data_IF_423368230952
#
_entry.id   IF_423368230952
#
_cell.length_a   1.000
_cell.length_b   1.000
_cell.length_c   1.000
_cell.angle_alpha   90.00
_cell.angle_beta   90.00
_cell.angle_gamma   90.00
#
_symmetry.space_group_name_H-M   'P 1'
#
loop_
_entity.id
_entity.type
_entity.pdbx_description
1 polymer ?
#
# COMPACT_ATOMS: atom_id res chain seq x y z
N UNK A 1 -7.02 1.44 -20.71
CA UNK A 1 -7.12 0.29 -19.65
C UNK A 1 -5.76 -0.57 -19.61
N UNK A 2 -5.19 -1.02 -18.72
CA UNK A 2 -4.14 -1.60 -18.54
C UNK A 2 -4.53 -2.91 -17.92
N UNK A 3 -4.29 -4.03 -18.74
CA UNK A 3 -4.50 -5.37 -18.03
C UNK A 3 -3.30 -6.10 -17.31
N UNK A 4 -3.90 -6.00 -16.03
CA UNK A 4 -3.34 -6.58 -14.91
C UNK A 4 -2.51 -8.65 -15.33
N UNK A 5 -1.83 -9.03 -15.57
CA UNK A 5 -1.40 -10.48 -15.65
C UNK A 5 -1.76 -11.39 -14.27
N UNK A 6 -2.94 -12.39 -14.18
CA UNK A 6 -3.39 -12.93 -13.19
C UNK A 6 -2.37 -12.96 -12.29
N UNK A 7 -2.36 -13.16 -10.95
CA UNK A 7 -1.21 -12.84 -9.58
C UNK A 7 0.29 -11.99 -10.06
N UNK A 8 -0.10 -11.08 -10.77
CA UNK A 8 0.99 -10.44 -10.91
C UNK A 8 0.73 -8.95 -11.09
N UNK A 9 1.52 -7.75 -10.19
CA UNK A 9 1.38 -6.31 -9.77
C UNK A 9 2.48 -5.56 -11.16
N UNK A 10 3.18 -6.64 -12.07
CA UNK A 10 4.00 -5.96 -13.19
C UNK A 10 3.00 -5.88 -14.27
N UNK A 11 3.01 -4.54 -14.69
CA UNK A 11 2.11 -4.43 -16.29
C UNK A 11 3.77 -4.93 -17.33
N UNK A 12 2.89 -5.68 -18.07
CA UNK A 12 3.37 -6.22 -19.38
C UNK A 12 3.90 -5.12 -20.26
N UNK A 13 5.34 -5.25 -20.62
CA UNK A 13 6.33 -4.53 -21.78
C UNK A 13 6.84 -3.11 -21.60
N UNK A 14 7.43 -2.95 -22.62
CA UNK A 14 8.00 -1.29 -22.44
C UNK A 14 7.58 -0.35 -22.05
N UNK A 15 6.20 -0.18 -22.74
CA UNK A 15 5.16 0.78 -22.19
C UNK A 15 4.66 0.48 -21.04
N UNK A 16 4.58 -0.66 -20.15
CA UNK A 16 3.75 -0.67 -18.60
C UNK A 16 5.04 -0.18 -18.02
N UNK A 17 6.49 -0.72 -18.07
CA UNK A 17 7.85 0.25 -17.50
C UNK A 17 8.11 1.31 -17.66
N UNK A 18 7.47 1.96 -18.71
CA UNK A 18 7.87 3.33 -18.69
C UNK A 18 7.09 3.88 -18.18
N UNK A 19 5.48 3.36 -17.97
CA UNK A 19 4.39 4.08 -17.14
C UNK A 19 4.92 4.21 -15.98
N UNK A 20 5.24 3.11 -15.74
CA UNK A 20 5.13 3.05 -13.97
C UNK A 20 6.79 4.10 -13.16
N UNK A 21 7.75 4.45 -14.45
CA UNK A 21 8.49 5.14 -14.20
C UNK A 21 8.33 6.70 -14.46
N UNK A 22 7.78 6.81 -15.41
CA UNK A 22 7.17 8.50 -15.68
C UNK A 22 5.91 8.95 -14.98
N UNK A 23 4.97 8.40 -15.01
CA UNK A 23 3.50 8.19 -14.22
C UNK A 23 3.91 9.28 -12.36
N UNK A 24 2.92 10.21 -12.43
CA UNK A 24 2.97 10.77 -11.13
C UNK A 24 1.79 9.92 -10.12
N UNK A 25 0.98 9.37 -11.04
CA UNK A 25 0.12 8.04 -9.78
C UNK A 25 -0.42 7.13 -10.92
N UNK A 26 -0.28 6.20 -10.14
CA UNK A 26 -0.83 5.02 -11.30
C UNK A 26 -2.32 4.09 -9.81
N UNK A 27 -3.61 4.63 -10.75
CA UNK A 27 -4.78 4.16 -10.24
C UNK A 27 -5.14 2.89 -10.92
N UNK A 28 -6.27 2.11 -9.73
CA UNK A 28 -6.35 0.68 -9.82
C UNK A 28 -8.37 0.99 -9.72
N UNK A 29 -8.76 0.05 -10.36
CA UNK A 29 -10.55 0.39 -10.35
C UNK A 29 -11.31 -1.16 -10.33
N UNK A 30 -11.38 -1.27 -9.06
CA UNK A 30 -11.16 -2.89 -8.69
C UNK A 30 -13.17 -2.86 -8.41
N UNK A 31 -13.58 -3.37 -8.58
CA UNK A 31 -15.19 -4.02 -7.67
C UNK A 31 -14.81 -4.21 -5.85
N UNK A 32 -15.84 -3.42 -5.59
CA UNK A 32 -16.03 -3.45 -4.19
C UNK A 32 -16.63 -4.78 -3.45
N UNK A 33 -16.84 -5.15 -2.21
CA UNK A 33 -17.63 -6.07 -1.74
C UNK A 33 -18.77 -6.22 -2.24
N UNK A 34 -19.30 -4.78 -2.63
CA UNK A 34 -20.76 -4.90 -3.33
C UNK A 34 -20.29 -4.98 -4.86
N UNK A 35 -20.78 -5.89 -5.46
CA UNK A 35 -20.50 -5.55 -6.91
C UNK A 35 -21.01 -4.33 -7.70
N UNK A 36 -21.93 -3.46 -7.32
CA UNK A 36 -22.89 -2.94 -7.79
C UNK A 36 -21.63 -1.09 -7.78
N UNK A 37 -20.77 -1.51 -6.86
CA UNK A 37 -19.60 -0.53 -6.18
C UNK A 37 -18.54 -0.74 -7.06
N UNK A 38 -17.72 0.24 -7.50
CA UNK A 38 -16.51 0.01 -8.35
C UNK A 38 -15.45 1.04 -7.28
N UNK A 39 -14.17 0.48 -7.00
CA UNK A 39 -13.29 1.65 -5.98
C UNK A 39 -12.43 1.92 -6.73
N UNK A 40 -11.51 3.49 -6.25
CA UNK A 40 -10.96 3.54 -7.11
C UNK A 40 -9.67 3.34 -5.87
N UNK A 41 -8.42 3.13 -6.02
CA UNK A 41 -7.21 3.03 -5.27
C UNK A 41 -5.95 3.43 -5.61
N UNK A 42 -5.32 4.16 -4.88
CA UNK A 42 -4.10 4.40 -5.57
C UNK A 42 -2.96 3.04 -5.21
N UNK A 43 -2.78 3.16 -6.28
CA UNK A 43 -0.93 1.72 -6.08
C UNK A 43 0.06 2.26 -6.23
N UNK A 44 0.35 3.51 -6.84
CA UNK A 44 1.44 4.64 -7.20
C UNK A 44 1.00 5.67 -6.57
N UNK A 45 2.00 6.65 -5.97
CA UNK A 45 2.10 8.07 -5.83
C UNK A 45 3.57 8.26 -5.75
N UNK A 46 4.08 9.30 -7.09
CA UNK A 46 5.58 9.84 -6.79
C UNK A 46 5.83 10.90 -5.54
N UNK A 47 4.92 11.55 -5.10
CA UNK A 47 5.32 11.97 -3.96
C UNK A 47 4.40 12.13 -2.97
N UNK A 48 4.00 11.02 -2.38
CA UNK A 48 3.08 10.28 -1.17
C UNK A 48 2.97 8.98 -0.80
N UNK A 49 2.35 8.84 -0.04
CA UNK A 49 1.91 7.51 0.08
C UNK A 49 0.67 7.10 -0.43
N UNK A 50 0.74 6.20 -1.30
CA UNK A 50 -0.62 5.07 -1.76
C UNK A 50 -1.34 4.84 -0.69
N UNK A 51 -1.50 4.53 0.44
CA UNK A 51 -2.17 3.94 1.30
C UNK A 51 -2.97 5.04 2.26
N UNK A 52 -2.56 6.65 1.66
CA UNK A 52 -2.81 7.55 2.69
C UNK A 52 -3.72 8.04 1.78
N UNK A 53 -4.00 7.90 0.28
CA UNK A 53 -5.16 8.37 -0.43
C UNK A 53 -6.51 8.15 0.24
N UNK A 54 -7.48 8.31 0.03
CA UNK A 54 -8.66 8.34 0.16
C UNK A 54 -9.22 7.19 -1.30
N UNK A 55 -9.94 6.03 -0.52
CA UNK A 55 -10.68 5.16 -1.76
C UNK A 55 -12.20 5.74 -1.77
N UNK A 56 -11.99 6.16 -2.94
CA UNK A 56 -13.22 6.42 -4.02
C UNK A 56 -14.06 5.50 -4.24
N UNK A 57 -15.12 5.80 -4.10
CA UNK A 57 -16.57 4.97 -4.46
C UNK A 57 -17.35 5.45 -5.80
N UNK A 58 -17.23 4.63 -6.81
CA UNK A 58 -18.58 5.11 -7.54
C UNK A 58 -19.43 3.76 -7.97
N UNK A 59 -20.22 4.25 -8.65
CA UNK A 59 -21.39 3.15 -8.71
C UNK A 59 -22.07 3.67 -10.33
N UNK A 60 -22.74 2.84 -11.06
CA UNK A 60 -23.88 3.00 -11.85
C UNK A 60 -25.37 3.81 -11.52
N UNK A 61 -25.23 4.97 -12.13
CA UNK A 61 -26.75 5.98 -11.91
C UNK A 61 -27.45 5.46 -13.19
N UNK A 62 -29.05 4.89 -13.21
CA UNK A 62 -29.41 4.33 -13.95
C UNK A 62 -30.06 5.82 -14.75
N UNK A 63 -30.49 6.43 -14.41
CA UNK A 63 -31.34 7.90 -14.31
C UNK A 63 -30.81 9.19 -14.94
N UNK A 64 -29.11 9.18 -14.61
CA UNK A 64 -27.77 9.64 -15.20
C UNK A 64 -27.29 9.06 -16.20
N UNK A 65 -27.66 7.65 -16.32
CA UNK A 65 -27.17 7.24 -17.18
C UNK A 65 -25.45 6.94 -17.36
N UNK A 66 -24.76 7.19 -15.87
CA UNK A 66 -23.19 7.32 -16.03
C UNK A 66 -22.73 6.53 -14.21
N UNK A 67 -21.41 6.83 -14.24
CA UNK A 67 -20.94 6.09 -12.86
C UNK A 67 -21.06 7.49 -12.03
N UNK A 68 -21.63 7.56 -11.15
CA UNK A 68 -21.91 8.68 -9.66
C UNK A 68 -21.00 8.32 -8.97
N UNK A 69 -20.00 9.56 -8.25
CA UNK A 69 -19.21 9.62 -7.31
C UNK A 69 -20.21 9.34 -5.48
N UNK A 70 -19.80 8.19 -4.45
CA UNK A 70 -21.00 8.11 -3.22
C UNK A 70 -19.95 7.67 -1.99
N UNK A 71 -18.87 8.67 -2.45
CA UNK A 71 -18.24 9.08 -1.42
C UNK A 71 -16.99 8.28 -1.14
N UNK A 72 -16.08 8.39 -0.23
CA UNK A 72 -14.98 7.51 0.52
C UNK A 72 -15.19 6.94 1.17
N UNK A 73 -14.76 5.37 1.08
CA UNK A 73 -14.41 4.34 2.37
C UNK A 73 -13.93 4.97 3.34
N UNK A 74 -14.34 4.86 4.66
CA UNK A 74 -14.51 5.54 6.09
C UNK A 74 -12.79 4.91 6.42
N UNK A 75 -12.44 5.91 7.36
CA UNK A 75 -11.44 5.94 7.78
C UNK A 75 -10.64 4.32 8.41
N UNK A 76 -11.22 3.82 9.10
CA UNK A 76 -11.07 2.95 9.94
C UNK A 76 -10.82 1.49 8.95
N UNK A 77 -11.37 1.35 7.87
CA UNK A 77 -10.88 0.81 6.63
C UNK A 77 -10.07 1.47 5.85
N UNK A 78 -9.40 2.34 5.71
CA UNK A 78 -8.04 2.80 5.11
C UNK A 78 -6.78 2.66 6.24
N UNK A 79 -7.18 2.57 7.84
CA UNK A 79 -6.56 2.66 8.07
C UNK A 79 -6.02 1.10 8.78
N UNK A 80 -7.05 0.47 8.48
CA UNK A 80 -6.85 -1.13 8.14
C UNK A 80 -6.31 -2.28 7.43
N UNK A 81 -6.51 -1.28 6.03
CA UNK A 81 -5.77 -1.79 5.16
C UNK A 81 -4.43 -1.32 4.97
N UNK A 82 -4.15 0.22 5.81
CA UNK A 82 -2.47 0.40 5.96
C UNK A 82 -2.01 -0.95 6.90
N UNK A 83 -2.57 -1.08 7.81
CA UNK A 83 -1.96 -2.04 8.37
C UNK A 83 -1.59 -3.50 8.41
N UNK A 84 -2.47 -4.01 7.57
CA UNK A 84 -2.36 -5.09 6.66
C UNK A 84 -1.76 -5.08 5.77
N UNK A 85 -1.39 -4.31 4.71
CA UNK A 85 -0.32 -4.35 3.93
C UNK A 85 1.18 -3.88 4.52
N UNK A 86 1.19 -3.37 5.68
CA UNK A 86 2.37 -3.20 6.67
C UNK A 86 2.67 -4.42 7.31
N UNK A 87 2.12 -5.37 7.53
CA UNK A 87 2.43 -6.63 8.05
C UNK A 87 2.15 -7.52 6.82
N UNK A 88 2.26 -7.25 5.80
CA UNK A 88 2.48 -8.18 5.13
C UNK A 88 3.82 -7.78 4.37
N UNK A 89 4.42 -6.55 4.04
CA UNK A 89 5.54 -6.19 4.08
C UNK A 89 6.53 -6.69 5.53
N UNK A 90 6.20 -7.06 6.62
CA UNK A 90 6.92 -7.05 8.03
C UNK A 90 7.20 -9.02 8.14
N UNK A 91 6.10 -9.45 7.45
CA UNK A 91 6.19 -10.57 7.11
C UNK A 91 7.22 -11.16 6.17
N UNK A 92 7.28 -10.86 4.93
CA UNK A 92 8.30 -10.44 3.75
C UNK A 92 9.58 -10.03 4.52
N UNK A 93 10.19 -8.98 4.88
CA UNK A 93 11.03 -8.78 5.31
C UNK A 93 12.20 -9.60 6.44
N UNK A 94 11.28 -10.14 7.56
CA UNK A 94 11.08 -10.90 8.67
C UNK A 94 11.14 -12.40 8.35
N UNK A 95 10.69 -13.06 7.55
CA UNK A 95 11.05 -13.85 6.57
C UNK A 95 12.31 -14.33 6.04
N UNK A 96 13.65 -13.64 5.74
CA UNK A 96 14.52 -13.23 5.64
C UNK A 96 15.78 -12.92 6.74
N UNK A 97 15.52 -11.49 7.26
CA UNK A 97 16.26 -11.58 8.83
C UNK A 97 15.33 -11.42 10.14
N UNK A 98 15.83 -11.91 10.85
CA UNK A 98 15.23 -12.32 12.41
C UNK A 98 15.61 -10.52 12.49
N UNK A 99 16.35 -10.27 12.40
CA UNK A 99 16.63 -8.56 12.73
C UNK A 99 17.02 -7.64 11.84
N UNK A 100 16.85 -6.30 12.07
CA UNK A 100 16.99 -5.56 11.12
C UNK A 100 16.80 -4.38 11.66
N UNK A 101 18.01 -3.55 11.24
CA UNK A 101 18.13 -2.17 11.76
C UNK A 101 17.15 -1.46 11.27
N UNK A 102 16.76 -0.05 11.77
CA UNK A 102 16.04 1.31 11.36
C UNK A 102 16.37 1.48 9.56
N UNK A 103 17.22 1.65 9.43
CA UNK A 103 18.08 2.04 8.34
C UNK A 103 17.79 1.16 6.93
N UNK A 104 18.22 -0.58 7.26
CA UNK A 104 17.84 -1.76 6.56
C UNK A 104 16.03 -1.79 6.19
N UNK A 105 15.29 -1.86 7.35
CA UNK A 105 13.61 -1.76 7.34
C UNK A 105 12.86 -0.38 6.26
N UNK A 106 13.88 0.59 6.74
CA UNK A 106 13.25 1.76 5.37
C UNK A 106 13.95 1.72 4.08
N UNK A 107 15.00 0.94 4.21
CA UNK A 107 14.87 0.29 2.64
C UNK A 107 14.39 -0.62 1.64
N UNK A 108 14.13 -2.10 2.86
CA UNK A 108 13.57 -2.52 2.35
C UNK A 108 11.72 -2.44 2.38
N UNK A 109 10.78 -1.58 2.71
CA UNK A 109 9.75 -0.56 3.04
C UNK A 109 10.06 0.01 1.53
N UNK A 110 10.82 1.46 1.13
CA UNK A 110 11.04 1.82 -0.09
C UNK A 110 10.95 0.84 -1.10
N UNK A 111 11.77 -0.23 -1.06
CA UNK A 111 12.09 -1.14 -2.11
C UNK A 111 10.54 -1.52 -2.89
N UNK A 112 10.21 -2.37 -1.36
CA UNK A 112 8.84 -3.16 -1.44
C UNK A 112 7.38 -2.36 -1.89
N UNK A 113 7.50 -1.07 -1.24
CA UNK A 113 6.44 -0.30 -1.73
C UNK A 113 6.50 1.14 -2.57
N UNK A 114 7.65 1.09 -2.95
CA UNK A 114 7.95 1.70 -4.12
C UNK A 114 8.03 3.64 -3.60
N UNK A 115 8.15 3.70 -2.53
CA UNK A 115 8.15 5.30 -1.79
C UNK A 115 9.29 5.79 -1.23
N UNK A 116 9.54 7.06 -1.06
CA UNK A 116 10.51 7.86 -0.52
C UNK A 116 10.66 7.29 1.06
N UNK A 117 11.60 7.70 1.18
CA UNK A 117 12.75 7.76 2.43
C UNK A 117 11.34 8.32 3.63
N UNK A 118 11.21 9.48 3.35
CA UNK A 118 10.30 9.90 4.77
C UNK A 118 9.28 9.40 4.87
N UNK A 119 8.37 8.58 3.54
CA UNK A 119 7.20 8.00 4.15
C UNK A 119 7.39 6.57 5.19
N UNK A 120 8.65 6.01 4.31
CA UNK A 120 9.16 4.86 4.55
C UNK A 120 9.49 4.69 6.45
N UNK A 121 9.78 5.74 6.54
CA UNK A 121 10.50 6.47 8.32
C UNK A 121 8.92 6.61 8.66
N UNK A 122 7.62 7.02 8.27
CA UNK A 122 6.23 7.07 8.82
C UNK A 122 6.12 5.85 8.55
N UNK A 123 6.14 5.25 8.05
CA UNK A 123 5.28 3.40 8.28
C UNK A 123 6.16 2.98 9.19
N UNK A 124 7.22 3.16 9.68
CA UNK A 124 8.03 2.40 10.57
C UNK A 124 7.47 2.78 12.16
N UNK A 125 7.45 4.07 11.70
CA UNK A 125 6.38 5.23 13.14
C UNK A 125 5.14 4.11 13.48
N UNK A 126 4.20 4.14 12.52
CA UNK A 126 3.16 3.49 12.41
C UNK A 126 2.99 1.87 12.61
N UNK A 127 4.00 1.23 12.35
CA UNK A 127 4.53 -0.28 12.30
C UNK A 127 4.90 -0.54 13.99
N UNK A 128 5.06 0.33 14.70
CA UNK A 128 5.61 0.65 16.06
C UNK A 128 4.28 1.10 16.97
N UNK A 129 3.69 1.78 16.60
CA UNK A 129 2.35 2.07 17.18
C UNK A 129 1.25 1.21 17.02
N UNK A 130 1.99 -0.11 16.05
CA UNK A 130 0.27 -0.96 16.00
C UNK A 130 1.40 -2.43 16.55
N UNK A 131 2.56 -1.97 17.15
CA UNK A 131 3.16 -3.24 17.75
C UNK A 131 3.12 -4.85 16.50
N UNK A 132 3.08 -4.17 15.04
CA UNK A 132 3.53 -4.78 14.18
C UNK A 132 5.22 -5.29 14.36
N UNK A 133 6.16 -4.15 14.55
CA UNK A 133 7.54 -4.06 15.03
C UNK A 133 7.22 -3.73 16.27
N UNK A 134 8.93 -4.60 17.11
CA UNK A 134 9.04 -4.19 18.17
C UNK A 134 10.47 -3.88 17.91
N UNK A 135 10.91 -3.31 19.39
CA UNK A 135 12.62 -3.30 19.56
C UNK A 135 13.40 -4.31 20.49
N UNK A 136 14.11 -4.71 19.81
CA UNK A 136 14.65 -5.97 20.12
C UNK A 136 15.03 -5.96 21.80
N UNK A 137 15.18 -6.98 22.78
CA UNK A 137 15.34 -6.63 24.26
C UNK A 137 16.66 -6.90 24.38
N UNK A 138 17.47 -7.27 23.11
CA UNK A 138 19.22 -7.79 23.18
C UNK A 138 20.02 -6.51 22.72
N UNK A 139 18.99 -5.89 21.64
CA UNK A 139 19.72 -4.73 20.97
C UNK A 139 19.12 -3.74 20.66
N UNK A 140 18.54 -2.05 21.30
CA UNK A 140 17.52 -1.40 21.07
C UNK A 140 18.00 -0.21 19.61
N UNK A 141 18.71 -1.03 18.72
CA UNK A 141 19.26 -0.50 17.63
C UNK A 141 18.60 -1.50 16.46
N UNK A 142 17.94 -2.22 16.74
CA UNK A 142 17.40 -3.88 16.07
C UNK A 142 15.80 -3.72 16.19
N UNK A 143 14.99 -4.12 15.04
CA UNK A 143 13.51 -4.81 15.30
C UNK A 143 13.53 -5.69 15.11
N UNK A 144 12.29 -6.45 15.38
CA UNK A 144 12.19 -7.80 14.98
C UNK A 144 10.44 -7.74 15.26
N UNK A 145 9.68 -8.71 14.87
CA UNK A 145 8.73 -8.98 13.94
C UNK A 145 8.13 -9.02 15.62
N UNK A 146 6.65 -8.59 15.36
CA UNK A 146 5.69 -8.40 16.71
C UNK A 146 4.67 -9.88 16.40
N UNK A 147 4.14 -9.89 17.79
CA UNK A 147 3.62 -11.11 17.48
C UNK A 147 1.85 -10.63 17.12
N UNK A 148 1.41 -10.89 16.00
CA UNK A 148 -0.22 -10.59 15.80
C UNK A 148 -0.52 -11.73 14.98
#
# INVERSE_FOLDING_TARGET
VLHFIPNGLKLRGHLGSELQRKAAAILSIEKDSDPAVSVVKALKVRDGSPLDVPIMQFSWDKEKAMHVYLGEKPKEEKDKRKEDELVAVAKEVFSRKRFVTYVELAEEIQSILEVKERTAKSYIKFMREKEIILKSSDNQSYYVIGNF
#
